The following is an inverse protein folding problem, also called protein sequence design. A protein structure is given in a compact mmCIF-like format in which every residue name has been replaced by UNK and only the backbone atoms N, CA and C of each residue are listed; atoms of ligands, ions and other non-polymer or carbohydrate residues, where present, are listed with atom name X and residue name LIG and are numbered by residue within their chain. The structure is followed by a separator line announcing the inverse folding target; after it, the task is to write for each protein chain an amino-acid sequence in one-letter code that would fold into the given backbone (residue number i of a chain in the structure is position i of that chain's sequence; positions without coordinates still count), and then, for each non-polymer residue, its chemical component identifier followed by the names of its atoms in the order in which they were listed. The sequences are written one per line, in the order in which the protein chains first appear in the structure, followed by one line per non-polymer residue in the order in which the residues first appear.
data_IF_576624936809
#
_entry.id   IF_576624936809
#
_cell.length_a   1.000
_cell.length_b   1.000
_cell.length_c   1.000
_cell.angle_alpha   90.00
_cell.angle_beta   90.00
_cell.angle_gamma   90.00
#
_symmetry.space_group_name_H-M   'P 1'
#
loop_
_entity.id
_entity.type
_entity.pdbx_description
1 polymer ?
#
# COMPACT_ATOMS: atom_id res chain seq x y z
N UNK A 1 -17.32 -3.72 6.98
CA UNK A 1 -16.24 -3.69 7.57
C UNK A 1 -15.07 -5.41 6.94
N UNK A 2 -14.42 -5.03 5.89
CA UNK A 2 -13.69 -6.29 5.57
C UNK A 2 -12.89 -7.24 6.24
N UNK A 3 -13.59 -8.00 6.24
CA UNK A 3 -12.90 -9.20 7.31
C UNK A 3 -11.30 -9.31 7.16
N UNK A 4 -10.49 -9.14 8.49
CA UNK A 4 -9.23 -9.01 8.14
C UNK A 4 -9.19 -11.09 8.03
N UNK A 5 -9.15 -11.28 7.00
CA UNK A 5 -8.34 -12.56 6.26
C UNK A 5 -7.12 -13.20 7.73
N UNK A 6 -7.05 -13.96 8.68
CA UNK A 6 -5.67 -13.82 9.42
C UNK A 6 -4.87 -14.37 8.56
N UNK A 7 -3.88 -13.15 8.62
CA UNK A 7 -2.71 -13.30 7.98
C UNK A 7 -1.80 -14.45 8.68
N UNK A 8 -1.27 -15.84 8.20
CA UNK A 8 -1.23 -17.01 9.06
C UNK A 8 0.35 -16.84 8.81
N UNK A 9 0.78 -15.67 8.07
CA UNK A 9 2.79 -15.73 8.50
C UNK A 9 2.85 -14.46 8.65
N UNK A 10 3.45 -14.02 9.74
CA UNK A 10 4.06 -12.85 10.25
C UNK A 10 4.43 -11.86 9.08
N UNK A 11 5.11 -10.58 8.77
CA UNK A 11 6.20 -10.07 8.13
C UNK A 11 7.18 -10.59 7.91
N UNK A 12 7.88 -10.93 9.45
CA UNK A 12 8.91 -11.29 9.88
C UNK A 12 9.37 -13.07 8.63
N UNK A 13 8.51 -14.03 9.57
CA UNK A 13 8.58 -14.97 8.73
C UNK A 13 8.68 -15.10 7.04
N UNK A 14 7.60 -14.02 6.38
CA UNK A 14 8.07 -14.08 5.04
C UNK A 14 8.98 -13.23 4.38
N UNK A 15 9.70 -12.37 5.07
CA UNK A 15 11.20 -11.71 5.06
C UNK A 15 12.21 -12.59 5.09
N UNK A 16 12.06 -13.76 5.96
CA UNK A 16 13.36 -14.55 6.16
C UNK A 16 12.73 -15.79 4.97
N UNK A 17 11.63 -16.25 4.58
CA UNK A 17 11.61 -16.79 3.44
C UNK A 17 12.17 -16.79 2.12
N UNK A 18 11.62 -15.39 1.55
CA UNK A 18 12.17 -14.49 0.54
C UNK A 18 13.77 -14.43 0.93
N UNK A 19 14.49 -14.01 1.76
CA UNK A 19 15.90 -14.40 2.03
C UNK A 19 16.35 -15.64 1.89
N UNK A 20 16.02 -16.40 1.94
CA UNK A 20 15.96 -17.58 2.28
C UNK A 20 16.28 -18.40 0.57
N UNK A 21 15.04 -18.03 0.03
CA UNK A 21 14.80 -18.27 -1.54
C UNK A 21 16.38 -17.43 -2.37
N UNK A 22 16.53 -16.38 -1.68
CA UNK A 22 17.35 -15.74 -2.60
C UNK A 22 19.02 -15.80 -2.32
N UNK A 23 19.40 -16.45 -0.73
CA UNK A 23 20.73 -17.08 -0.68
C UNK A 23 20.55 -18.46 -1.49
N UNK A 24 19.97 -19.25 -0.93
CA UNK A 24 20.00 -20.59 -1.77
C UNK A 24 19.57 -20.77 -3.34
N UNK A 25 19.57 -20.13 -4.13
CA UNK A 25 19.03 -19.90 -5.38
C UNK A 25 19.83 -21.22 -6.11
N UNK A 26 20.86 -20.44 -5.79
CA UNK A 26 22.37 -21.23 -6.65
C UNK A 26 22.34 -22.68 -6.43
N UNK A 27 21.86 -23.16 -4.89
CA UNK A 27 22.09 -24.16 -4.74
C UNK A 27 20.67 -25.39 -5.44
N UNK A 28 20.08 -24.71 -6.16
CA UNK A 28 18.73 -25.47 -6.74
C UNK A 28 19.00 -25.04 -8.24
N UNK A 29 18.43 -26.57 -8.60
CA UNK A 29 18.59 -27.22 -10.17
C UNK A 29 17.69 -25.48 -11.16
N UNK A 30 17.16 -25.27 -10.50
CA UNK A 30 16.00 -23.73 -10.75
C UNK A 30 15.46 -22.81 -9.32
N UNK A 31 15.60 -21.59 -9.97
CA UNK A 31 14.82 -21.02 -8.59
C UNK A 31 13.85 -21.51 -8.61
N UNK A 32 12.47 -21.96 -9.28
CA UNK A 32 11.38 -22.94 -9.10
C UNK A 32 11.72 -23.96 -8.29
N UNK A 33 12.41 -25.04 -8.62
CA UNK A 33 13.02 -25.42 -7.68
C UNK A 33 13.62 -25.03 -6.14
N UNK A 34 14.10 -23.75 -5.55
CA UNK A 34 14.41 -23.24 -4.62
C UNK A 34 13.26 -22.88 -3.60
N UNK A 35 12.23 -22.27 -4.38
CA UNK A 35 11.01 -22.01 -4.01
C UNK A 35 10.42 -22.95 -3.20
N UNK A 36 10.07 -24.17 -4.43
CA UNK A 36 9.63 -25.21 -3.51
C UNK A 36 10.08 -25.38 -2.29
N UNK A 37 11.29 -26.50 -2.56
CA UNK A 37 11.49 -26.35 -1.52
C UNK A 37 11.66 -25.59 -0.18
N UNK A 38 11.69 -24.42 -0.46
CA UNK A 38 11.60 -23.72 0.96
C UNK A 38 10.34 -23.48 1.50
N UNK A 39 9.75 -23.19 0.45
CA UNK A 39 7.89 -23.34 0.33
C UNK A 39 7.28 -24.58 1.79
N UNK A 40 8.14 -26.00 1.30
CA UNK A 40 8.12 -27.01 2.14
C UNK A 40 8.53 -26.65 3.43
N UNK A 41 9.62 -26.20 3.42
CA UNK A 41 10.28 -25.97 5.05
C UNK A 41 9.49 -24.82 5.93
N UNK A 42 8.50 -23.83 5.05
CA UNK A 42 8.10 -23.01 5.99
C UNK A 42 6.73 -23.03 6.00
N UNK A 43 5.80 -24.26 5.46
CA UNK A 43 4.66 -24.81 5.80
C UNK A 43 3.79 -23.99 4.65
N UNK A 44 3.95 -23.08 3.27
CA UNK A 44 3.32 -22.12 2.85
C UNK A 44 3.31 -22.57 1.17
N UNK A 45 2.34 -22.74 0.91
CA UNK A 45 2.36 -22.73 -1.14
C UNK A 45 3.82 -22.12 -1.44
N UNK A 46 4.24 -23.34 -2.45
CA UNK A 46 4.76 -22.80 -3.24
C UNK A 46 4.72 -21.45 -4.33
N UNK A 47 3.29 -21.36 -4.55
CA UNK A 47 2.77 -20.44 -5.54
C UNK A 47 2.90 -19.00 -4.52
N UNK A 48 2.11 -18.76 -2.70
CA UNK A 48 2.49 -18.05 -2.27
C UNK A 48 3.99 -17.49 -1.80
N UNK A 49 4.56 -18.11 -1.78
CA UNK A 49 5.65 -17.88 -1.62
C UNK A 49 6.09 -17.41 -2.80
N UNK A 50 6.56 -17.34 -4.35
CA UNK A 50 6.89 -16.94 -5.37
C UNK A 50 6.53 -15.73 -5.64
N UNK A 51 5.11 -15.20 -4.93
CA UNK A 51 4.57 -14.03 -4.79
C UNK A 51 4.91 -12.87 -3.72
N UNK A 52 5.40 -13.50 -3.05
CA UNK A 52 6.15 -12.53 -2.11
C UNK A 52 7.86 -12.61 -2.52
N UNK A 53 8.41 -13.29 -3.12
CA UNK A 53 9.65 -12.66 -3.78
C UNK A 53 9.37 -12.11 -4.56
N UNK A 54 8.66 -12.20 -5.82
CA UNK A 54 8.34 -11.19 -6.86
C UNK A 54 8.03 -9.62 -6.11
N UNK A 55 7.20 -9.55 -5.45
CA UNK A 55 6.83 -8.52 -4.53
C UNK A 55 8.36 -7.97 -3.73
N UNK A 56 8.98 -8.63 -3.19
CA UNK A 56 10.59 -7.94 -2.39
C UNK A 56 11.22 -7.37 -3.91
N UNK A 57 11.16 -8.32 -5.00
CA UNK A 57 12.26 -7.70 -6.30
C UNK A 57 11.45 -6.32 -6.89
N UNK A 58 9.96 -6.29 -7.04
CA UNK A 58 9.41 -4.94 -7.26
C UNK A 58 9.71 -3.88 -6.18
N UNK A 59 9.68 -4.25 -4.61
CA UNK A 59 9.92 -3.18 -3.85
C UNK A 59 11.61 -2.73 -3.52
N UNK A 60 12.40 -3.60 -3.88
CA UNK A 60 13.69 -3.38 -4.23
C UNK A 60 14.18 -3.03 -5.30
N UNK A 61 13.11 -2.71 -6.48
CA UNK A 61 13.29 -2.40 -7.81
C UNK A 61 14.39 -2.79 -8.72
N UNK A 62 14.18 -4.32 -8.15
CA UNK A 62 14.90 -5.51 -9.41
C UNK A 62 14.17 -5.50 -10.06
N UNK A 63 12.79 -5.28 -10.30
CA UNK A 63 11.70 -5.89 -11.23
C UNK A 63 10.49 -4.70 -10.94
N UNK A 64 10.45 -4.28 -12.60
CA UNK A 64 9.28 -3.24 -12.56
C UNK A 64 7.82 -3.82 -11.81
N UNK A 65 7.17 -2.92 -11.33
CA UNK A 65 5.99 -2.58 -10.98
C UNK A 65 5.61 -1.01 -9.73
N UNK A 66 4.83 -1.00 -9.25
CA UNK A 66 4.61 -0.13 -8.32
C UNK A 66 5.67 -0.47 -6.81
N UNK A 67 5.98 -0.03 -5.79
CA UNK A 67 6.92 -0.58 -4.51
C UNK A 67 5.83 -0.12 -3.82
N UNK A 68 5.43 -1.03 -2.81
CA UNK A 68 4.59 -0.89 -1.51
C UNK A 68 4.20 0.26 -1.06
N UNK A 69 5.67 0.85 -0.75
CA UNK A 69 5.64 1.95 0.29
C UNK A 69 4.98 3.76 -1.08
N UNK A 70 5.40 3.30 -1.88
CA UNK A 70 4.89 4.03 -3.02
C UNK A 70 3.17 4.17 -3.17
N UNK A 71 2.78 2.82 -3.15
CA UNK A 71 1.47 2.72 -3.14
C UNK A 71 0.74 3.17 -1.78
N UNK A 72 1.46 3.05 -0.50
CA UNK A 72 0.86 3.37 0.49
C UNK A 72 0.87 4.85 0.83
N UNK A 73 2.30 5.62 0.33
CA UNK A 73 2.28 7.50 -0.27
C UNK A 73 1.12 7.85 -0.87
N UNK A 74 0.75 6.95 -2.14
CA UNK A 74 -0.38 7.57 -2.96
C UNK A 74 -1.75 7.63 -2.35
N UNK A 75 -1.98 6.31 -1.67
CA UNK A 75 -3.47 6.54 -1.18
C UNK A 75 -4.11 7.57 0.16
N UNK A 76 -2.68 7.73 1.28
CA UNK A 76 -2.40 8.51 1.72
C UNK A 76 -2.65 9.83 1.39
N UNK A 77 -2.11 10.42 0.45
CA UNK A 77 -2.22 11.49 -0.50
C UNK A 77 -3.91 11.50 -1.06
N UNK A 78 -4.00 10.06 -1.96
CA UNK A 78 -5.55 10.73 -2.23
C UNK A 78 -6.26 11.41 -1.27
N UNK A 79 -6.42 10.66 -0.17
CA UNK A 79 -7.05 10.84 1.26
C UNK A 79 -7.13 12.44 1.52
N UNK A 80 -5.94 12.84 1.31
CA UNK A 80 -5.16 14.18 2.01
C UNK A 80 -5.78 15.14 1.35
N UNK A 81 -5.87 14.83 -0.14
CA UNK A 81 -6.64 15.60 -0.96
C UNK A 81 -8.11 15.84 -1.42
N UNK A 82 -8.39 14.91 -1.15
CA UNK A 82 -10.38 14.80 -0.72
C UNK A 82 -10.71 15.68 0.31
N UNK A 83 -9.91 14.95 1.72
CA UNK A 83 -10.57 16.06 3.07
C UNK A 83 -10.10 17.38 3.20
N UNK A 84 -9.03 17.83 1.58
CA UNK A 84 -8.62 19.73 1.35
C UNK A 84 -9.63 19.92 0.50
N UNK A 85 -10.44 19.02 -0.39
CA UNK A 85 -11.50 19.62 -1.60
C UNK A 85 -12.93 19.78 -0.83
N UNK A 86 -13.02 18.63 0.66
CA UNK A 86 -14.01 19.05 1.06
C UNK A 86 -14.51 20.23 1.66
N UNK A 87 -13.03 20.41 2.36
CA UNK A 87 -12.68 21.80 3.34
C UNK A 87 -12.80 22.60 2.64
N UNK A 88 -11.86 22.84 1.36
CA UNK A 88 -12.29 23.90 0.60
C UNK A 88 -13.75 24.20 0.13
N UNK A 89 -14.52 23.36 0.04
CA UNK A 89 -15.87 23.11 -0.28
C UNK A 89 -16.59 24.44 1.01
N UNK A 90 -16.59 23.81 1.62
CA UNK A 90 -17.25 24.28 2.87
C UNK A 90 -17.09 26.11 3.14
N UNK A 91 -15.57 26.20 2.96
CA UNK A 91 -14.80 27.75 3.30
C UNK A 91 -15.59 28.38 1.81
N UNK A 92 -15.19 27.84 0.35
CA UNK A 92 -16.18 28.55 -0.35
C UNK A 92 -17.51 29.25 0.01
N UNK A 93 -18.52 27.84 0.78
CA UNK A 93 -20.15 28.23 0.74
C UNK A 93 -20.05 29.03 1.80
N UNK A 94 -19.23 28.98 2.72
CA UNK A 94 -19.04 30.44 3.63
C UNK A 94 -18.83 31.66 3.45
N UNK A 95 -17.71 31.54 2.93
CA UNK A 95 -17.66 33.24 2.10
C UNK A 95 -18.59 33.68 0.90
N UNK A 96 -19.15 32.84 0.62
CA UNK A 96 -20.51 33.43 -0.58
C UNK A 96 -21.55 33.29 0.80
N UNK A 97 -22.23 32.89 1.29
CA UNK A 97 -23.14 33.16 2.33
C UNK A 97 -22.46 34.52 3.26
N UNK A 98 -21.15 34.74 3.68
CA UNK A 98 -21.02 36.10 4.49
C UNK A 98 -21.32 36.96 3.52
N UNK A 99 -20.85 36.84 2.11
CA UNK A 99 -20.83 38.37 0.98
C UNK A 99 -22.36 38.71 0.85
N UNK A 100 -23.03 37.39 0.62
CA UNK A 100 -24.67 37.49 1.02
C UNK A 100 -24.91 38.59 1.99
N UNK A 101 -24.54 38.05 3.19
CA UNK A 101 -25.49 38.51 4.63
C UNK A 101 -24.63 40.13 4.73
N UNK A 102 -23.47 40.52 4.11
CA UNK A 102 -23.21 41.58 4.19
C UNK A 102 -24.19 42.56 2.81
N UNK A 103 -24.21 42.11 2.02
CA UNK A 103 -25.44 42.73 0.76
C UNK A 103 -26.91 43.12 1.61
N UNK A 104 -27.11 42.33 2.16
CA UNK A 104 -28.41 42.45 2.80
C UNK A 104 -28.20 43.38 4.08
N UNK A 105 -27.22 43.82 4.67
CA UNK A 105 -26.84 44.69 5.49
C UNK A 105 -27.48 45.97 5.60
N UNK A 106 -28.41 46.59 6.06
CA UNK A 106 -28.55 48.16 6.27
C UNK A 106 -27.62 48.93 6.73
N UNK A 107 -26.77 49.74 5.80
CA UNK A 107 -25.87 50.77 6.19
C UNK A 107 -26.57 51.88 6.94
N UNK A 108 -25.70 51.45 8.45
CA UNK A 108 -26.37 52.67 9.58
C UNK A 108 -25.68 54.13 8.94
N UNK A 109 -26.32 54.94 8.77
CA UNK A 109 -26.62 56.48 8.60
C UNK A 109 -26.01 56.82 10.24
#
# INVERSE_FOLDING_TARGET
MTSKRTNKFSPEVRARAVRMVTEHEAEHPSRWAAVCSIAAKIGCSAHTLNEWVKKAEVDSGKRAGVPSDVAERMKALERENRELRQANEILRKASAYFAMAELDRPLKR
#
